data_IF_163549360611
#
_entry.id   IF_163549360611
#
_cell.length_a   1.000
_cell.length_b   1.000
_cell.length_c   1.000
_cell.angle_alpha   90.00
_cell.angle_beta   90.00
_cell.angle_gamma   90.00
#
_symmetry.space_group_name_H-M   'P 1'
#
loop_
_entity.id
_entity.type
_entity.pdbx_description
1 polymer ?
#
# COMPACT_ATOMS: atom_id res chain seq x y z
N UNK A 1 0.15 2.29 0.00
CA UNK A 1 -0.95 2.87 -0.57
C UNK A 1 -1.77 0.94 -0.89
N UNK A 2 -3.09 1.42 -0.21
CA UNK A 2 -3.78 -0.15 -0.83
C UNK A 2 -4.74 0.67 -1.13
N UNK A 3 -5.10 -0.25 -2.77
CA UNK A 3 -5.62 -0.26 -3.84
C UNK A 3 -7.32 -1.49 -3.88
N UNK A 4 -8.37 -0.51 -3.67
CA UNK A 4 -9.50 -1.58 -3.37
C UNK A 4 -9.31 -2.91 -2.94
N UNK A 5 -8.38 -2.90 -1.64
CA UNK A 5 -7.91 -4.10 -1.14
C UNK A 5 -9.39 -4.56 -0.49
N UNK A 6 -10.47 -3.42 0.52
CA UNK A 6 -11.23 -3.81 0.83
C UNK A 6 -11.35 -4.20 2.37
N UNK A 7 -10.80 -3.51 3.17
CA UNK A 7 -10.51 -4.48 4.55
C UNK A 7 -8.94 -4.21 5.05
N UNK A 8 -8.33 -4.54 6.16
CA UNK A 8 -6.92 -4.48 6.46
C UNK A 8 -6.05 -5.16 5.74
N UNK A 9 -5.14 -4.29 5.56
CA UNK A 9 -3.94 -5.02 4.87
C UNK A 9 -2.49 -5.79 5.86
N UNK A 10 -2.22 -5.06 6.63
CA UNK A 10 -1.59 -5.09 7.64
C UNK A 10 -1.66 -3.66 8.76
N UNK A 11 -1.11 -4.26 9.83
CA UNK A 11 -0.95 -3.54 11.32
C UNK A 11 -0.46 -1.84 10.79
N UNK A 12 -1.50 -0.53 11.05
CA UNK A 12 -0.36 0.63 11.34
C UNK A 12 0.95 0.36 12.46
N UNK A 13 1.78 1.32 12.29
CA UNK A 13 2.88 1.62 13.58
C UNK A 13 3.44 2.61 12.82
N UNK A 14 4.33 2.81 13.53
CA UNK A 14 4.98 4.32 13.68
C UNK A 14 5.91 4.03 12.72
N UNK A 15 5.94 4.70 11.46
CA UNK A 15 7.04 5.10 10.39
C UNK A 15 6.04 4.78 9.33
N UNK A 16 5.20 3.81 9.55
CA UNK A 16 4.30 3.39 8.20
C UNK A 16 3.07 3.89 8.42
N UNK A 17 2.74 4.80 7.20
CA UNK A 17 0.86 5.18 6.93
C UNK A 17 0.57 4.18 5.78
N UNK A 18 -0.99 4.09 5.77
CA UNK A 18 -1.28 2.82 4.68
C UNK A 18 -3.02 4.02 4.39
N UNK A 19 -2.24 4.16 2.87
CA UNK A 19 -3.75 4.97 2.70
C UNK A 19 -4.40 4.46 1.53
N UNK A 20 -5.53 4.22 2.33
CA UNK A 20 -6.84 3.23 1.54
C UNK A 20 -7.45 4.19 0.37
N UNK A 21 -7.28 3.22 -0.85
CA UNK A 21 -7.83 3.90 -2.16
C UNK A 21 -9.17 3.11 -2.64
N UNK A 22 -10.41 3.71 -2.66
CA UNK A 22 -11.11 2.72 -3.22
C UNK A 22 -13.17 3.94 -3.10
N UNK A 23 -13.98 3.33 -3.62
CA UNK A 23 -14.98 3.91 -4.00
C UNK A 23 -15.40 4.57 -2.17
N UNK A 24 -15.20 4.01 -1.46
CA UNK A 24 -15.45 4.04 0.15
C UNK A 24 -14.11 4.23 0.99
N UNK A 25 -13.41 4.32 0.79
CA UNK A 25 -12.51 4.50 0.99
C UNK A 25 -11.80 5.92 1.86
N UNK A 26 -10.61 6.26 2.16
CA UNK A 26 -9.76 7.24 2.72
C UNK A 26 -9.69 8.21 1.06
N UNK A 27 -9.16 7.69 0.42
CA UNK A 27 -8.94 8.61 -0.89
C UNK A 27 -9.85 7.91 -2.22
N UNK A 28 -10.62 8.31 -2.90
CA UNK A 28 -11.20 7.78 -4.20
C UNK A 28 -10.50 8.55 -5.33
N UNK A 29 -10.00 7.24 -6.19
CA UNK A 29 -9.74 7.22 -7.14
C UNK A 29 -10.48 7.71 -8.61
N UNK A 30 -11.02 9.11 -8.72
CA UNK A 30 -12.41 9.63 -9.16
C UNK A 30 -11.85 9.34 -10.88
N UNK A 31 -10.37 9.40 -11.26
CA UNK A 31 -10.32 9.79 -12.50
C UNK A 31 -8.87 8.38 -12.82
N UNK A 32 -9.27 7.92 -12.07
CA UNK A 32 -7.74 6.56 -12.40
C UNK A 32 -6.43 6.66 -12.36
N UNK A 33 -6.22 7.93 -11.95
CA UNK A 33 -4.65 8.15 -11.64
C UNK A 33 -3.66 7.43 -10.99
N UNK A 34 -4.44 6.88 -9.93
CA UNK A 34 -3.72 5.76 -9.04
C UNK A 34 -3.13 4.39 -9.81
N UNK A 35 -4.57 4.08 -10.40
CA UNK A 35 -4.78 2.90 -11.23
C UNK A 35 -3.58 2.59 -12.29
N UNK A 36 -3.33 3.90 -13.26
CA UNK A 36 -2.84 4.23 -13.91
C UNK A 36 -1.24 4.18 -14.03
N UNK A 37 -0.88 5.38 -12.92
CA UNK A 37 0.03 5.73 -12.88
C UNK A 37 1.30 4.22 -11.97
N UNK A 38 0.65 4.04 -11.33
CA UNK A 38 1.20 2.26 -10.67
C UNK A 38 0.56 1.37 -10.92
N UNK A 39 0.16 1.02 -12.13
CA UNK A 39 -0.66 -0.11 -12.75
C UNK A 39 -1.14 -0.71 -11.76
N UNK A 40 -2.06 -0.49 -10.69
CA UNK A 40 -2.43 -1.22 -9.96
C UNK A 40 -3.77 -1.90 -10.05
N UNK A 41 -3.83 -3.14 -10.10
CA UNK A 41 -5.09 -3.98 -10.06
C UNK A 41 -6.45 -3.89 -8.75
N UNK A 42 -7.61 -3.92 -8.74
CA UNK A 42 -7.95 -4.53 -7.11
C UNK A 42 -7.68 -5.32 -6.13
N UNK A 43 -7.36 -4.79 -5.00
CA UNK A 43 -6.93 -5.96 -3.85
C UNK A 43 -5.26 -5.68 -3.96
N UNK A 44 -4.45 -4.61 -4.60
CA UNK A 44 -3.15 -4.36 -4.60
C UNK A 44 -2.53 -3.73 -3.83
N UNK A 45 -1.73 -3.77 -3.74
CA UNK A 45 -0.98 -2.51 -2.93
C UNK A 45 0.37 -2.14 -3.29
N UNK A 46 1.16 -0.75 -3.14
CA UNK A 46 2.42 -0.49 -3.48
C UNK A 46 2.82 0.19 -1.91
N UNK A 47 4.15 -0.33 -1.89
CA UNK A 47 5.15 0.27 -0.63
C UNK A 47 5.72 1.51 -1.73
N UNK A 48 5.74 3.06 -1.01
CA UNK A 48 6.37 3.89 -1.31
C UNK A 48 7.56 4.34 -0.10
N UNK A 49 8.39 4.61 -0.32
CA UNK A 49 9.32 4.90 0.17
C UNK A 49 9.59 6.13 0.93
N UNK A 50 10.30 6.69 2.02
CA UNK A 50 10.46 7.64 2.22
C UNK A 50 11.02 8.63 1.70
N UNK A 51 12.11 8.12 0.11
CA UNK A 51 12.13 9.13 -0.52
C UNK A 51 11.42 9.56 -1.82
N UNK A 52 10.35 9.00 -1.79
CA UNK A 52 8.84 8.94 -2.78
C UNK A 52 9.12 7.82 -3.87
N UNK A 53 10.35 6.92 -3.83
CA UNK A 53 10.43 5.73 -4.87
C UNK A 53 9.61 4.76 -4.74
N UNK A 54 9.30 4.12 -5.61
CA UNK A 54 8.56 2.91 -5.09
C UNK A 54 9.46 1.48 -4.69
N UNK A 55 8.97 0.70 -3.73
CA UNK A 55 9.67 0.30 -3.04
C UNK A 55 9.26 -1.53 -3.27
N UNK A 56 7.88 -1.51 -3.40
CA UNK A 56 7.42 -2.55 -3.73
C UNK A 56 5.85 -3.12 -4.20
N UNK A 57 5.60 -4.32 -4.58
CA UNK A 57 4.40 -4.76 -4.86
C UNK A 57 3.67 -5.88 -4.67
N UNK A 58 2.62 -5.73 -3.86
CA UNK A 58 1.54 -7.15 -3.43
C UNK A 58 0.28 -6.79 -3.70
N UNK A 59 -0.28 -8.22 -4.08
CA UNK A 59 -1.64 -8.34 -3.15
C UNK A 59 -1.86 -7.96 -1.85
N UNK A 60 -2.87 -7.60 -1.53
CA UNK A 60 -3.18 -6.85 -0.16
C UNK A 60 -3.95 -8.11 0.94
N UNK A 61 -3.76 -9.44 0.13
CA UNK A 61 -3.86 -10.79 1.20
C UNK A 61 -2.13 -11.44 1.60
N UNK A 62 -1.56 -10.84 1.09
CA UNK A 62 -0.32 -11.15 1.29
C UNK A 62 0.48 -10.54 2.40
N UNK A 63 -0.24 -10.35 3.62
CA UNK A 63 0.28 -9.53 4.47
C UNK A 63 1.27 -9.83 5.20
N UNK A 64 2.06 -11.07 5.00
CA UNK A 64 3.16 -12.00 5.63
C UNK A 64 4.29 -11.46 4.60
N UNK A 65 3.98 -11.51 3.34
CA UNK A 65 5.27 -10.77 2.21
C UNK A 65 5.28 -9.12 2.87
N UNK A 66 4.19 -8.26 2.94
CA UNK A 66 4.57 -6.73 3.09
C UNK A 66 5.16 -7.03 4.93
N UNK A 67 4.88 -7.72 5.60
CA UNK A 67 5.67 -7.53 7.06
C UNK A 67 6.92 -7.83 6.96
N UNK A 68 7.40 -8.95 6.08
CA UNK A 68 8.59 -9.68 5.82
C UNK A 68 9.51 -8.84 4.90
N UNK A 69 8.97 -7.49 3.39
CA UNK A 69 9.76 -6.65 3.30
C UNK A 69 9.74 -5.42 4.04
N UNK A 70 8.71 -5.22 4.56
CA UNK A 70 8.75 -3.94 5.85
C UNK A 70 10.06 -4.64 7.10
N UNK A 71 9.96 -5.45 7.18
CA UNK A 71 11.16 -5.66 8.50
C UNK A 71 12.50 -5.47 8.02
N UNK A 72 12.80 -5.75 6.82
CA UNK A 72 14.21 -5.61 6.30
C UNK A 72 14.35 -4.14 5.71
N UNK A 73 13.58 -3.17 5.81
CA UNK A 73 13.63 -1.72 5.29
C UNK A 73 13.61 -0.61 5.95
N UNK A 74 12.32 -1.13 7.00
CA UNK A 74 12.39 -0.15 7.95
C UNK A 74 13.18 -0.28 9.17
N UNK A 75 13.96 0.36 9.25
CA UNK A 75 14.73 0.07 10.80
C UNK A 75 14.22 0.45 11.96
N UNK A 76 14.17 -0.16 12.98
CA UNK A 76 13.35 -0.01 14.22
C UNK A 76 14.59 0.97 14.61
N UNK A 77 14.09 2.80 15.13
CA UNK A 77 15.18 3.10 15.59
C UNK A 77 14.47 2.48 17.24
#
# INVERSE_FOLDING_TARGET
MAYETHGKVIDARRGLRIHHIGEQDELIDTLGHFRESYHLAPGQCVVIRPDGYVGAFFHGKQSNDIENYLSRFCHRD
#
